data_IF_541680077725
#
_entry.id   IF_541680077725
#
_cell.length_a   1.000
_cell.length_b   1.000
_cell.length_c   1.000
_cell.angle_alpha   90.00
_cell.angle_beta   90.00
_cell.angle_gamma   90.00
#
_symmetry.space_group_name_H-M   'P 1'
#
loop_
_entity.id
_entity.type
_entity.pdbx_description
1 polymer ?
#
# COMPACT_ATOMS: atom_id res chain seq x y z
N UNK A 1 8.34 54.96 -56.81
CA UNK A 1 7.56 55.16 -55.77
C UNK A 1 6.94 53.47 -55.18
N UNK A 2 7.77 53.11 -54.25
CA UNK A 2 7.45 51.94 -53.31
C UNK A 2 6.57 52.03 -52.41
N UNK A 3 5.30 51.29 -52.33
CA UNK A 3 4.50 51.58 -50.87
C UNK A 3 4.65 50.40 -50.23
N UNK A 4 4.99 50.68 -48.81
CA UNK A 4 4.73 49.25 -48.48
C UNK A 4 3.86 49.55 -47.09
N UNK A 5 3.61 48.35 -47.29
CA UNK A 5 1.87 47.71 -46.35
C UNK A 5 2.46 47.41 -45.06
N UNK A 6 2.23 48.37 -43.89
CA UNK A 6 2.73 47.77 -42.48
C UNK A 6 1.20 46.50 -42.10
N UNK A 7 1.78 45.62 -41.82
CA UNK A 7 0.82 44.54 -41.18
C UNK A 7 0.73 44.47 -39.87
N UNK A 8 0.04 44.66 -39.56
CA UNK A 8 -0.62 44.80 -37.91
C UNK A 8 -0.63 43.24 -37.27
N UNK A 9 -0.17 42.79 -36.95
CA UNK A 9 -0.32 41.40 -35.93
C UNK A 9 -1.29 41.77 -34.75
N UNK A 10 -2.13 41.60 -34.94
CA UNK A 10 -3.19 41.81 -33.31
C UNK A 10 -3.02 40.15 -32.66
N UNK A 11 -2.33 40.23 -31.49
CA UNK A 11 -2.03 39.05 -30.47
C UNK A 11 -3.02 38.90 -30.14
N UNK A 12 -4.35 38.43 -30.51
CA UNK A 12 -5.36 38.20 -29.37
C UNK A 12 -4.81 37.07 -28.14
N UNK A 13 -4.31 37.74 -27.07
CA UNK A 13 -3.94 36.86 -25.86
C UNK A 13 -5.11 36.36 -25.77
N UNK A 14 -5.88 35.01 -25.68
CA UNK A 14 -6.68 34.42 -24.93
C UNK A 14 -6.03 34.01 -23.90
N UNK A 15 -6.81 34.80 -22.78
CA UNK A 15 -6.99 34.96 -21.14
C UNK A 15 -7.91 33.05 -21.05
N UNK A 16 -7.72 31.70 -21.06
CA UNK A 16 -8.39 31.14 -21.03
C UNK A 16 -8.84 31.16 -19.01
N UNK A 17 -10.47 31.57 -18.77
CA UNK A 17 -10.23 31.87 -17.52
C UNK A 17 -10.39 30.17 -17.17
N UNK A 18 -9.08 30.12 -16.26
CA UNK A 18 -8.83 28.63 -15.40
C UNK A 18 -9.81 28.83 -14.24
N UNK A 19 -10.77 27.96 -13.70
CA UNK A 19 -10.93 27.74 -12.29
C UNK A 19 -9.90 28.62 -11.64
N UNK A 20 -10.44 29.37 -10.43
CA UNK A 20 -9.76 29.76 -9.15
C UNK A 20 -9.10 28.78 -8.57
N UNK A 21 -8.38 28.60 -8.04
CA UNK A 21 -7.46 28.07 -7.24
C UNK A 21 -8.44 27.84 -5.72
N UNK A 22 -8.19 26.28 -5.30
CA UNK A 22 -9.55 26.39 -4.16
C UNK A 22 -8.93 26.64 -3.05
N UNK A 23 -9.61 27.46 -2.12
CA UNK A 23 -9.43 28.06 -0.52
C UNK A 23 -8.75 27.26 0.33
N UNK A 24 -7.78 27.22 0.70
CA UNK A 24 -6.41 26.50 1.59
C UNK A 24 -7.01 27.17 3.11
N UNK A 25 -7.21 26.37 4.21
CA UNK A 25 -7.56 27.32 5.35
C UNK A 25 -6.85 27.42 5.62
N UNK A 26 -6.58 29.04 6.45
CA UNK A 26 -5.62 29.12 7.10
C UNK A 26 -4.93 29.36 8.07
N UNK A 27 -5.91 28.38 8.88
CA UNK A 27 -5.24 27.64 10.10
C UNK A 27 -5.22 26.32 9.56
N UNK A 28 -3.68 25.91 9.50
CA UNK A 28 -3.05 24.75 9.69
C UNK A 28 -2.80 23.37 10.42
N UNK A 29 -3.55 24.03 11.67
CA UNK A 29 -3.46 22.97 13.07
C UNK A 29 -4.07 21.87 12.38
N UNK A 30 -3.55 20.61 12.87
CA UNK A 30 -3.70 19.25 12.96
C UNK A 30 -5.66 19.54 13.85
N UNK A 31 -6.06 20.00 14.44
CA UNK A 31 -7.23 20.25 14.97
C UNK A 31 -8.33 20.60 13.62
N UNK A 32 -7.87 21.59 13.30
CA UNK A 32 -8.68 22.87 11.86
C UNK A 32 -9.26 21.10 10.85
N UNK A 33 -7.87 20.83 10.16
CA UNK A 33 -7.34 19.98 9.22
C UNK A 33 -8.35 18.68 9.40
N UNK A 34 -8.41 17.93 10.50
CA UNK A 34 -9.14 17.07 10.96
C UNK A 34 -10.69 17.07 10.99
N UNK A 35 -11.23 18.43 11.30
CA UNK A 35 -12.53 18.85 11.09
C UNK A 35 -12.95 19.04 9.72
N UNK A 36 -11.90 19.28 8.98
CA UNK A 36 -12.36 19.71 7.70
C UNK A 36 -12.45 18.12 6.52
N UNK A 37 -11.64 17.38 7.44
CA UNK A 37 -11.76 16.06 6.81
C UNK A 37 -13.39 15.11 7.02
N UNK A 38 -13.37 15.13 8.55
CA UNK A 38 -14.29 14.95 9.14
C UNK A 38 -15.47 15.12 8.89
N UNK A 39 -15.52 16.29 8.40
CA UNK A 39 -17.01 17.29 8.35
C UNK A 39 -17.77 17.01 6.97
N UNK A 40 -18.96 17.48 7.23
CA UNK A 40 -19.89 17.09 6.31
C UNK A 40 -19.42 17.72 4.77
N UNK A 41 -18.34 18.49 4.35
CA UNK A 41 -18.03 19.20 2.87
C UNK A 41 -16.58 18.19 2.91
N UNK A 42 -16.42 17.46 3.30
CA UNK A 42 -14.97 16.73 3.29
C UNK A 42 -14.60 16.24 2.02
N UNK A 43 -15.49 15.07 0.86
CA UNK A 43 -15.35 15.27 0.22
C UNK A 43 -15.23 15.73 -1.16
N UNK A 44 -16.28 17.05 -0.64
CA UNK A 44 -15.81 18.27 -1.83
C UNK A 44 -14.41 19.21 -1.73
N UNK A 45 -14.22 18.90 -0.49
CA UNK A 45 -13.19 19.54 -0.51
C UNK A 45 -11.98 18.77 -0.50
N UNK A 46 -11.69 17.42 -0.63
CA UNK A 46 -10.54 16.42 -0.94
C UNK A 46 -10.70 16.35 -2.52
N UNK A 47 -11.97 16.59 -3.16
CA UNK A 47 -11.62 16.30 -4.81
C UNK A 47 -11.49 17.36 -5.37
N UNK A 48 -11.69 18.95 -5.04
CA UNK A 48 -11.19 20.22 -5.44
C UNK A 48 -9.74 20.23 -5.23
N UNK A 49 -8.99 20.04 -3.89
CA UNK A 49 -7.68 19.97 -3.66
C UNK A 49 -6.90 19.37 -4.67
N UNK A 50 -7.33 18.08 -4.89
CA UNK A 50 -7.20 16.45 -5.61
C UNK A 50 -6.96 16.91 -7.33
N UNK A 51 -8.11 17.45 -7.53
CA UNK A 51 -8.79 18.03 -9.22
C UNK A 51 -7.91 19.18 -9.74
N UNK A 52 -7.67 19.84 -8.82
CA UNK A 52 -6.77 21.46 -9.58
C UNK A 52 -5.62 21.80 -9.32
N UNK A 53 -5.11 21.53 -10.32
CA UNK A 53 -3.78 22.08 -11.46
C UNK A 53 -3.09 22.59 -10.67
N UNK A 54 -2.32 22.21 -9.86
CA UNK A 54 -1.62 23.52 -8.39
C UNK A 54 -0.14 23.68 -9.14
N UNK A 55 0.06 25.02 -9.27
CA UNK A 55 1.12 25.38 -9.86
C UNK A 55 2.62 24.74 -9.44
N UNK A 56 2.36 24.42 -8.15
CA UNK A 56 3.76 23.33 -6.81
C UNK A 56 3.57 22.14 -6.51
N UNK A 57 2.60 21.93 -8.06
CA UNK A 57 2.66 20.19 -8.23
C UNK A 57 2.16 19.66 -6.68
N UNK A 58 1.33 20.56 -6.58
CA UNK A 58 0.36 20.08 -5.12
C UNK A 58 0.69 20.10 -3.75
N UNK A 59 2.14 20.58 -3.62
CA UNK A 59 2.83 21.42 -2.57
C UNK A 59 2.37 21.67 -1.34
N UNK A 60 1.10 22.47 -1.57
CA UNK A 60 0.87 23.77 -0.92
C UNK A 60 -0.83 23.23 -0.17
N UNK A 61 -1.07 22.07 -1.05
CA UNK A 61 -2.16 21.28 -0.56
C UNK A 61 -1.57 20.25 0.70
N UNK A 62 -0.29 19.21 -0.05
CA UNK A 62 0.14 18.73 0.64
C UNK A 62 0.75 18.82 2.27
N UNK A 63 1.12 19.68 2.64
CA UNK A 63 1.19 20.25 3.71
C UNK A 63 -0.06 20.26 4.66
N UNK A 64 -1.47 20.14 4.37
CA UNK A 64 -2.41 19.53 5.16
C UNK A 64 -2.49 18.28 5.80
N UNK A 65 -1.89 17.65 4.83
CA UNK A 65 -1.70 15.38 5.88
C UNK A 65 -0.13 15.75 6.48
N UNK A 66 0.89 16.30 6.16
CA UNK A 66 2.18 15.61 7.00
C UNK A 66 1.91 15.50 8.64
N UNK A 67 1.03 16.03 9.56
CA UNK A 67 0.76 15.58 10.29
C UNK A 67 0.28 14.27 11.03
N UNK A 68 -0.62 13.67 9.90
CA UNK A 68 -0.81 12.42 10.38
C UNK A 68 -0.24 11.70 10.84
N UNK A 69 0.90 11.00 10.01
CA UNK A 69 1.78 10.76 10.17
C UNK A 69 2.94 10.49 11.48
N UNK A 70 3.17 11.57 11.95
CA UNK A 70 3.65 11.82 13.13
C UNK A 70 2.51 12.13 14.62
N UNK A 71 1.14 12.47 14.45
CA UNK A 71 0.63 12.28 15.36
C UNK A 71 0.14 10.72 15.87
N UNK A 72 -0.36 10.28 14.29
CA UNK A 72 -0.63 8.59 14.58
C UNK A 72 0.38 7.38 15.68
N UNK A 73 1.90 8.13 15.92
CA UNK A 73 2.91 7.43 17.01
C UNK A 73 2.31 8.18 17.73
N UNK A 74 1.68 9.18 18.13
CA UNK A 74 1.49 9.29 19.70
C UNK A 74 0.98 8.65 20.79
N UNK A 75 1.92 8.89 21.99
CA UNK A 75 1.25 8.20 23.24
C UNK A 75 0.18 9.17 23.74
N UNK A 76 -0.40 10.29 23.53
CA UNK A 76 -1.56 10.72 23.40
C UNK A 76 -2.47 10.35 22.98
N UNK A 77 -3.54 9.35 23.42
CA UNK A 77 -4.73 8.89 22.85
C UNK A 77 -5.32 9.72 21.88
N UNK A 78 -6.01 11.15 22.30
CA UNK A 78 -6.65 11.73 21.74
C UNK A 78 -6.32 12.45 20.59
N UNK A 79 -4.19 12.67 20.72
CA UNK A 79 -3.76 12.87 19.64
C UNK A 79 -3.55 11.91 18.31
N UNK A 80 -3.49 10.78 18.74
CA UNK A 80 -3.40 9.37 17.90
C UNK A 80 -4.98 8.77 17.22
N UNK A 81 -6.18 8.82 17.71
CA UNK A 81 -7.10 9.19 17.53
C UNK A 81 -7.68 10.05 16.39
N UNK A 82 -7.06 11.35 16.85
CA UNK A 82 -7.88 12.19 15.42
C UNK A 82 -6.67 11.92 14.40
N UNK A 83 -5.39 11.23 14.27
CA UNK A 83 -4.85 10.98 13.08
C UNK A 83 -5.30 9.84 12.36
N UNK A 84 -5.97 9.11 13.44
CA UNK A 84 -6.42 7.43 12.61
C UNK A 84 -8.29 8.05 12.06
N UNK A 85 -8.64 9.41 12.97
CA UNK A 85 -9.74 9.60 12.18
C UNK A 85 -9.59 10.49 10.40
N UNK A 86 -8.29 11.12 10.47
CA UNK A 86 -8.39 12.10 9.60
C UNK A 86 -7.40 10.95 8.25
N UNK A 87 -7.09 10.14 8.75
CA UNK A 87 -6.88 9.34 7.74
C UNK A 87 -7.42 8.49 7.16
N UNK A 88 -9.00 7.30 8.07
CA UNK A 88 -9.77 6.97 7.84
C UNK A 88 -10.44 7.86 6.81
N UNK A 89 -10.81 9.13 6.61
CA UNK A 89 -11.59 10.14 5.91
C UNK A 89 -10.92 10.20 4.84
N UNK A 90 -9.37 10.06 4.81
CA UNK A 90 -8.44 10.19 3.24
C UNK A 90 -9.11 8.93 1.97
N UNK A 91 -9.05 8.02 3.32
CA UNK A 91 -9.28 6.29 3.08
C UNK A 91 -9.98 6.50 2.19
N UNK A 92 -11.62 6.24 2.63
CA UNK A 92 -12.29 6.52 2.54
C UNK A 92 -12.86 7.07 1.43
N UNK A 93 -12.25 8.52 1.17
CA UNK A 93 -12.21 9.62 0.05
C UNK A 93 -11.29 8.37 -1.44
N UNK A 94 -10.58 8.42 -1.37
CA UNK A 94 -9.74 7.87 -1.75
C UNK A 94 -10.22 6.26 -2.51
N UNK A 95 -10.88 5.45 -1.66
CA UNK A 95 -11.85 4.47 -1.80
C UNK A 95 -12.70 4.48 -2.70
N UNK A 96 -13.61 5.74 -2.77
CA UNK A 96 -14.72 5.85 -3.46
C UNK A 96 -14.94 6.66 -4.59
N UNK A 97 -13.67 7.38 -5.09
CA UNK A 97 -13.47 8.26 -5.91
C UNK A 97 -11.99 7.64 -7.24
N UNK A 98 -11.54 6.20 -6.87
CA UNK A 98 -10.70 5.96 -7.82
C UNK A 98 -10.93 6.27 -9.35
N UNK A 99 -12.28 6.31 -9.66
CA UNK A 99 -12.53 6.61 -11.50
C UNK A 99 -12.28 7.87 -12.01
N UNK A 100 -12.56 8.82 -10.42
CA UNK A 100 -12.40 10.23 -10.63
C UNK A 100 -10.79 11.17 -10.74
N UNK A 101 -9.93 9.79 -9.58
CA UNK A 101 -8.75 10.57 -9.45
C UNK A 101 -7.73 9.62 -10.36
N UNK A 102 -8.08 8.21 -10.88
CA UNK A 102 -7.56 7.73 -12.25
C UNK A 102 -7.87 8.55 -13.60
N UNK A 103 -8.62 9.22 -13.97
CA UNK A 103 -9.64 9.82 -15.13
C UNK A 103 -9.92 11.11 -15.00
N UNK A 104 -9.13 11.99 -14.30
CA UNK A 104 -9.15 13.50 -14.83
C UNK A 104 -9.32 13.97 -15.79
N UNK A 105 -10.41 14.73 -16.37
CA UNK A 105 -10.43 15.12 -17.46
C UNK A 105 -9.42 16.50 -17.63
N UNK A 106 -8.67 16.10 -19.05
CA UNK A 106 -7.78 16.86 -19.76
C UNK A 106 -7.01 16.97 -20.91
N UNK A 107 -6.42 18.26 -21.34
CA UNK A 107 -6.45 18.24 -22.85
C UNK A 107 -7.11 19.51 -23.33
N UNK A 108 -7.10 19.51 -24.43
CA UNK A 108 -8.45 20.25 -25.65
C UNK A 108 -9.01 19.54 -25.58
N UNK A 109 -10.58 20.33 -25.20
CA UNK A 109 -12.03 20.31 -24.81
C UNK A 109 -12.23 18.58 -23.98
N UNK A 110 -11.25 18.42 -23.05
CA UNK A 110 -11.46 17.59 -22.10
C UNK A 110 -11.67 15.99 -23.14
N UNK A 111 -10.61 15.85 -23.42
CA UNK A 111 -10.40 14.56 -24.87
C UNK A 111 -9.21 13.47 -23.90
N UNK A 112 -8.41 14.26 -22.97
CA UNK A 112 -7.79 13.06 -22.64
C UNK A 112 -7.92 12.94 -21.30
N UNK A 113 -7.41 11.99 -20.56
CA UNK A 113 -7.40 12.33 -19.06
C UNK A 113 -5.90 11.67 -18.48
N UNK A 114 -5.49 13.06 -16.84
CA UNK A 114 -4.64 12.43 -16.76
C UNK A 114 -4.96 11.88 -15.06
N UNK A 115 -3.93 11.15 -14.74
CA UNK A 115 -4.03 10.38 -12.99
C UNK A 115 -3.43 11.75 -12.30
N UNK A 116 -4.65 11.62 -10.51
CA UNK A 116 -3.89 12.57 -9.71
C UNK A 116 -2.61 12.38 -9.38
N UNK A 117 -1.94 11.60 -9.61
CA UNK A 117 -0.19 11.44 -9.49
C UNK A 117 0.33 12.09 -10.40
N UNK A 118 -0.10 12.08 -11.40
CA UNK A 118 0.31 13.05 -12.57
C UNK A 118 0.11 14.45 -12.43
N UNK A 119 -0.85 14.57 -12.10
CA UNK A 119 -1.39 15.82 -12.25
C UNK A 119 -0.74 16.67 -10.41
N UNK A 120 -0.78 15.87 -9.61
CA UNK A 120 -0.66 16.73 -8.14
C UNK A 120 0.10 15.49 -7.55
N UNK A 121 1.62 15.56 -8.21
CA UNK A 121 2.20 13.90 -7.09
C UNK A 121 2.73 14.84 -5.91
N UNK A 122 3.06 15.49 -5.41
CA UNK A 122 3.63 15.93 -4.08
C UNK A 122 2.66 15.69 -3.33
N UNK A 123 0.67 16.09 -4.04
CA UNK A 123 -0.24 15.61 -2.53
C UNK A 123 -0.17 13.92 -2.54
N UNK A 124 -0.30 13.30 -3.51
CA UNK A 124 -0.57 11.82 -3.99
C UNK A 124 0.40 10.82 -2.42
N UNK A 125 1.97 11.76 -3.00
CA UNK A 125 2.88 10.91 -1.86
C UNK A 125 2.36 11.86 -0.31
N UNK A 126 1.96 13.12 0.07
CA UNK A 126 1.33 13.07 0.84
C UNK A 126 0.51 12.50 1.94
N UNK A 127 -0.90 11.81 0.92
CA UNK A 127 -1.49 10.88 0.93
C UNK A 127 -0.52 9.60 1.44
N UNK A 128 -0.19 9.03 0.53
CA UNK A 128 0.55 7.75 0.84
C UNK A 128 1.51 7.79 2.20
N UNK A 129 2.26 8.88 2.33
CA UNK A 129 2.83 9.03 3.59
C UNK A 129 1.75 9.14 4.87
N UNK A 130 0.44 9.82 4.92
CA UNK A 130 -0.50 9.88 5.68
C UNK A 130 -0.85 8.49 5.92
N UNK A 131 -1.02 7.44 5.10
CA UNK A 131 -1.66 6.28 5.51
C UNK A 131 -0.63 4.89 5.83
N UNK A 132 0.39 5.41 5.37
CA UNK A 132 1.81 4.31 6.18
C UNK A 132 1.35 3.96 7.61
N UNK A 133 0.96 4.63 8.48
CA UNK A 133 1.11 3.84 9.74
C UNK A 133 -0.22 2.86 9.75
N UNK A 134 -1.47 3.44 9.28
CA UNK A 134 -2.54 2.56 9.09
C UNK A 134 -2.87 1.33 8.14
N UNK A 135 -1.81 0.89 7.36
CA UNK A 135 -1.44 -0.46 6.37
C UNK A 135 -2.42 -1.51 7.26
N UNK A 136 -1.74 -1.72 8.44
CA UNK A 136 -2.57 -2.78 9.43
C UNK A 136 -3.81 -2.84 9.08
N UNK A 137 -4.55 -1.78 9.24
CA UNK A 137 -5.90 -1.65 9.39
C UNK A 137 -6.83 -2.24 7.63
N UNK A 138 -6.21 -1.52 6.46
CA UNK A 138 -6.78 -1.99 5.88
C UNK A 138 -6.09 -2.97 5.35
N UNK A 139 -5.84 -4.61 6.29
CA UNK A 139 -5.79 -5.68 6.28
C UNK A 139 -6.51 -6.30 7.06
N UNK A 140 -7.46 -5.31 8.01
CA UNK A 140 -7.88 -5.62 8.91
C UNK A 140 -6.86 -6.07 10.41
N UNK A 141 -6.30 -5.70 10.59
CA UNK A 141 -5.56 -5.87 12.02
C UNK A 141 -6.11 -4.69 12.76
N UNK A 142 -7.04 -5.02 13.16
CA UNK A 142 -8.29 -4.41 14.39
C UNK A 142 -7.52 -4.44 15.63
N UNK A 143 -6.17 -4.67 16.53
CA UNK A 143 -5.59 -4.97 17.44
C UNK A 143 -5.67 -3.52 17.94
N UNK A 144 -5.38 -2.76 16.90
CA UNK A 144 -5.20 -1.21 17.65
C UNK A 144 -5.78 0.37 16.30
N UNK A 145 -7.15 0.40 16.67
CA UNK A 145 -7.42 1.29 14.94
C UNK A 145 -6.85 2.35 15.53
N UNK A 146 -7.39 3.07 16.71
CA UNK A 146 -6.84 4.47 16.97
C UNK A 146 -7.71 5.50 16.05
N UNK A 147 -8.99 5.47 16.00
CA UNK A 147 -9.69 5.85 15.22
C UNK A 147 -9.50 5.71 13.87
N UNK A 148 -8.88 5.21 13.01
CA UNK A 148 -8.89 4.56 11.77
C UNK A 148 -9.46 3.30 12.07
N UNK A 149 -11.11 3.68 11.20
CA UNK A 149 -12.29 2.69 11.36
C UNK A 149 -12.29 1.29 10.41
N UNK A 150 -12.84 -0.09 9.87
CA UNK A 150 -13.22 -0.26 8.66
C UNK A 150 -13.27 0.82 7.47
N UNK A 151 -12.96 0.19 6.84
CA UNK A 151 -13.22 0.98 5.27
C UNK A 151 -14.72 0.72 4.80
N UNK A 152 -15.32 -0.36 5.42
CA UNK A 152 -17.00 -1.61 5.45
C UNK A 152 -17.45 -2.02 6.05
N UNK A 153 -18.01 -2.20 6.27
CA UNK A 153 -19.04 -3.28 7.06
C UNK A 153 -18.47 -4.25 7.32
N UNK A 154 -17.90 -5.07 6.74
CA UNK A 154 -17.01 -6.19 7.56
C UNK A 154 -15.93 -6.18 6.75
N UNK A 155 -14.78 -6.95 7.70
CA UNK A 155 -13.30 -7.62 7.42
C UNK A 155 -12.78 -7.57 5.41
N UNK A 156 -13.85 -8.55 5.32
CA UNK A 156 -13.45 -9.03 3.62
C UNK A 156 -13.77 -7.49 2.16
N UNK A 157 -15.10 -6.94 2.70
CA UNK A 157 -15.09 -5.65 2.12
C UNK A 157 -14.50 -4.33 2.02
N UNK A 158 -13.93 -4.72 3.53
CA UNK A 158 -12.68 -3.10 3.79
C UNK A 158 -11.79 -3.51 2.91
N UNK A 159 -11.12 -4.93 2.98
CA UNK A 159 -10.30 -5.03 1.66
C UNK A 159 -10.20 -4.92 0.49
N UNK A 160 -11.68 -5.08 -0.30
CA UNK A 160 -11.64 -4.94 -1.12
C UNK A 160 -12.02 -3.34 -1.40
N UNK A 161 -12.29 -2.62 -0.58
CA UNK A 161 -12.50 -1.05 -0.49
C UNK A 161 -10.83 -0.68 -0.10
N UNK A 162 -9.55 -0.95 -0.20
CA UNK A 162 -8.45 -0.69 0.02
C UNK A 162 -8.23 -0.93 -1.25
N UNK A 163 -8.56 -1.72 -1.97
CA UNK A 163 -8.03 -1.76 -3.71
C UNK A 163 -7.50 -0.57 -4.00
N UNK A 164 -8.63 0.10 -4.44
CA UNK A 164 -9.13 1.75 -5.09
C UNK A 164 -7.64 2.50 -4.42
N UNK A 165 -7.84 2.30 -3.18
CA UNK A 165 -7.12 3.39 -2.12
C UNK A 165 -5.37 3.00 -2.83
N UNK A 166 -4.89 1.67 -3.00
CA UNK A 166 -3.81 1.50 -3.58
C UNK A 166 -3.37 1.82 -4.90
N UNK A 167 -4.18 1.61 -5.50
CA UNK A 167 -4.66 1.99 -6.73
C UNK A 167 -4.23 3.75 -7.11
N UNK A 168 -5.37 4.29 -6.36
CA UNK A 168 -5.07 6.14 -6.16
C UNK A 168 -3.50 6.41 -6.27
N UNK A 169 -3.18 5.95 -5.01
CA UNK A 169 -1.58 6.54 -4.29
C UNK A 169 -0.94 5.85 -5.63
N UNK A 170 -0.69 4.57 -6.20
CA UNK A 170 0.04 4.23 -7.39
C UNK A 170 0.14 5.05 -8.60
N UNK A 171 -0.85 5.92 -8.81
CA UNK A 171 -0.56 6.98 -9.69
C UNK A 171 0.40 7.78 -9.30
N UNK A 172 1.33 8.31 -8.48
CA UNK A 172 2.66 8.57 -8.49
C UNK A 172 3.71 7.13 -8.00
N UNK A 173 4.56 6.88 -8.82
CA UNK A 173 5.21 5.85 -8.64
C UNK A 173 6.27 5.89 -7.23
N UNK A 174 6.64 7.59 -7.09
CA UNK A 174 7.90 7.47 -6.20
C UNK A 174 7.22 7.74 -4.95
N UNK A 175 5.87 8.26 -4.74
CA UNK A 175 5.49 8.22 -3.22
C UNK A 175 4.85 6.69 -2.55
N UNK A 176 4.25 5.91 -3.85
CA UNK A 176 3.71 4.42 -4.05
C UNK A 176 5.05 3.60 -3.84
N UNK A 177 6.35 3.97 -3.82
CA UNK A 177 7.27 3.01 -3.33
C UNK A 177 7.47 2.89 -2.22
N UNK A 178 7.69 4.01 -1.34
CA UNK A 178 7.74 4.39 0.27
C UNK A 178 6.67 3.52 0.80
N UNK A 179 5.45 3.68 0.07
CA UNK A 179 4.36 3.15 0.62
C UNK A 179 4.32 1.62 0.49
N UNK A 180 4.44 1.24 -0.49
CA UNK A 180 5.06 -0.06 -0.67
C UNK A 180 5.71 -0.93 0.50
N UNK A 181 7.03 -0.53 0.52
CA UNK A 181 8.24 -0.92 1.49
C UNK A 181 7.59 -0.89 2.55
N UNK A 182 6.78 0.19 2.81
CA UNK A 182 6.28 0.04 4.31
C UNK A 182 5.33 -1.08 4.70
N UNK A 183 4.76 -1.53 3.71
CA UNK A 183 3.91 -2.29 3.58
C UNK A 183 4.29 -3.95 3.70
N UNK A 184 5.64 -3.92 2.72
CA UNK A 184 6.62 -5.60 2.92
C UNK A 184 6.82 -5.07 4.47
N UNK A 185 7.49 -4.35 5.29
CA UNK A 185 8.26 -4.16 6.42
C UNK A 185 7.14 -4.81 7.12
N UNK A 186 6.28 -4.31 7.03
CA UNK A 186 4.55 -4.72 7.96
C UNK A 186 4.56 -6.55 7.79
N UNK A 187 4.78 -6.80 6.77
CA UNK A 187 4.20 -7.93 6.45
C UNK A 187 5.57 -9.19 7.23
N UNK A 188 6.87 -8.89 6.69
CA UNK A 188 7.76 -9.26 7.42
C UNK A 188 7.40 -9.28 8.77
N UNK A 189 7.00 -8.30 9.92
CA UNK A 189 6.78 -8.19 11.36
C UNK A 189 5.95 -9.30 11.77
N UNK A 190 4.59 -9.22 10.95
CA UNK A 190 3.66 -10.16 11.16
C UNK A 190 4.20 -11.41 11.12
N UNK A 191 5.33 -12.06 10.18
CA UNK A 191 5.66 -12.99 9.48
C UNK A 191 6.85 -13.67 11.14
N UNK A 192 7.42 -12.60 11.43
CA UNK A 192 8.62 -12.71 12.50
C UNK A 192 7.50 -13.09 13.80
N UNK A 193 6.60 -12.02 13.90
CA UNK A 193 5.70 -12.66 15.20
C UNK A 193 4.76 -13.85 15.02
N UNK A 194 4.74 -13.95 14.05
CA UNK A 194 3.98 -15.53 14.15
C UNK A 194 4.86 -16.73 14.29
N UNK A 195 5.95 -16.59 13.31
CA UNK A 195 7.38 -17.37 13.24
C UNK A 195 7.91 -17.38 14.71
N UNK A 196 7.91 -16.47 15.49
CA UNK A 196 8.34 -16.05 17.39
C UNK A 196 7.38 -17.21 17.86
N UNK A 197 6.04 -16.96 18.12
CA UNK A 197 5.30 -18.09 18.61
C UNK A 197 4.85 -19.66 18.04
N UNK A 198 4.60 -20.62 19.24
CA UNK A 198 4.52 -21.62 18.76
C UNK A 198 3.03 -22.28 17.79
N UNK A 199 3.07 -22.04 16.63
CA UNK A 199 2.24 -22.56 15.91
C UNK A 199 1.41 -23.72 16.31
N UNK A 200 2.33 -24.80 16.83
CA UNK A 200 1.70 -26.20 16.62
C UNK A 200 0.65 -25.74 18.35
N UNK A 201 0.66 -25.07 18.89
CA UNK A 201 0.48 -24.79 20.45
C UNK A 201 -0.90 -24.22 20.68
N UNK A 202 -1.34 -24.88 21.82
CA UNK A 202 -3.34 -25.09 21.32
C UNK A 202 -3.70 -23.05 21.59
N UNK A 203 -2.76 -22.40 22.02
CA UNK A 203 -2.82 -20.74 22.30
C UNK A 203 -2.24 -20.16 21.15
N UNK A 204 -1.76 -20.67 20.04
CA UNK A 204 -1.41 -19.60 18.91
C UNK A 204 -2.30 -18.74 18.24
N UNK A 205 -2.42 -17.54 19.16
CA UNK A 205 -3.88 -17.00 18.70
C UNK A 205 -4.50 -16.94 16.91
N UNK A 206 -3.42 -16.35 16.40
CA UNK A 206 -3.75 -15.86 14.84
C UNK A 206 -3.36 -16.45 13.68
N UNK A 207 -4.01 -17.57 12.86
CA UNK A 207 -3.87 -17.58 11.89
C UNK A 207 -3.72 -15.79 10.86
N UNK A 208 -4.47 -15.66 11.39
CA UNK A 208 -4.48 -14.03 10.73
C UNK A 208 -3.98 -13.41 10.50
N UNK A 209 -2.30 -13.50 11.27
CA UNK A 209 -1.32 -12.46 10.94
C UNK A 209 -0.79 -13.24 9.18
N UNK A 210 -0.57 -14.35 9.11
CA UNK A 210 -0.52 -14.79 7.84
C UNK A 210 -1.66 -14.27 6.15
N UNK A 211 -2.83 -14.42 7.17
CA UNK A 211 -3.99 -13.61 6.21
C UNK A 211 -3.36 -11.84 5.74
N UNK A 212 -2.80 -11.14 7.03
CA UNK A 212 -2.50 -9.69 6.82
C UNK A 212 -1.39 -9.66 5.65
N UNK A 213 -0.07 -10.76 5.97
CA UNK A 213 1.19 -10.92 4.52
C UNK A 213 -0.11 -10.82 3.16
N UNK A 214 -0.77 -11.58 3.00
CA UNK A 214 -1.49 -11.65 1.70
C UNK A 214 -2.15 -10.80 1.19
N UNK A 215 -3.08 -10.20 2.53
CA UNK A 215 -3.85 -9.46 2.07
C UNK A 215 -2.83 -7.88 1.62
N UNK A 216 -1.67 -7.69 2.42
CA UNK A 216 -0.47 -6.52 2.02
C UNK A 216 -0.31 -6.60 0.86
N UNK A 217 0.15 -7.97 0.31
CA UNK A 217 1.22 -8.20 -0.48
C UNK A 217 0.26 -7.93 -1.91
N UNK A 218 -1.20 -8.69 -1.64
CA UNK A 218 -2.27 -8.92 -2.67
C UNK A 218 -2.46 -6.54 -3.02
N UNK A 219 -2.97 -6.39 -1.67
CA UNK A 219 -3.29 -4.39 -2.60
C UNK A 219 -2.10 -4.18 -2.63
N UNK A 220 -0.83 -4.25 -2.58
CA UNK A 220 0.40 -3.75 -3.15
C UNK A 220 0.19 -4.14 -4.96
N UNK A 221 0.01 -5.13 -5.00
CA UNK A 221 0.06 -5.77 -6.59
C UNK A 221 -1.29 -5.07 -6.97
N UNK A 222 -2.00 -5.21 -6.72
CA UNK A 222 -3.47 -4.42 -7.16
C UNK A 222 -3.19 -2.51 -7.21
N UNK A 223 -2.15 -2.21 -6.74
CA UNK A 223 -1.96 -0.71 -6.76
C UNK A 223 -0.86 -0.86 -7.97
N UNK A 224 0.34 -1.46 -8.16
CA UNK A 224 1.42 -1.71 -8.93
C UNK A 224 0.36 -2.04 -10.37
N UNK A 225 -0.30 -2.66 -10.13
CA UNK A 225 -0.67 -3.22 -11.82
C UNK A 225 -1.80 -2.80 -12.32
N UNK A 226 -1.85 -1.31 -11.50
CA UNK A 226 -3.15 -0.40 -12.00
C UNK A 226 -3.31 0.18 -13.47
N UNK A 227 -2.04 0.85 -13.28
CA UNK A 227 -1.59 1.52 -14.09
C UNK A 227 -0.66 1.10 -15.46
N UNK A 228 -1.36 1.17 -16.59
CA UNK A 228 -0.14 0.58 -17.54
C UNK A 228 0.83 0.80 -17.72
N UNK A 229 2.31 0.33 -17.74
CA UNK A 229 3.40 1.00 -18.24
C UNK A 229 3.97 1.81 -16.68
N UNK A 230 3.56 1.63 -15.82
CA UNK A 230 4.37 2.32 -14.40
C UNK A 230 5.48 1.48 -14.55
N UNK A 231 6.60 2.03 -13.81
CA UNK A 231 7.74 1.57 -13.36
C UNK A 231 7.62 0.62 -12.01
N UNK A 232 6.65 0.60 -11.65
CA UNK A 232 6.40 -0.31 -10.42
C UNK A 232 6.48 -1.60 -10.49
N UNK A 233 7.11 -2.43 -9.78
CA UNK A 233 7.45 -3.93 -9.68
C UNK A 233 6.32 -4.23 -8.60
N UNK A 234 5.39 -5.48 -8.87
CA UNK A 234 4.61 -6.22 -8.05
C UNK A 234 5.17 -6.99 -7.25
N UNK A 235 4.96 -7.41 -6.30
CA UNK A 235 5.48 -8.50 -5.33
C UNK A 235 5.49 -9.93 -6.14
N UNK A 236 6.96 -10.57 -6.57
CA UNK A 236 6.94 -12.09 -6.67
C UNK A 236 6.15 -12.69 -5.82
N UNK A 237 4.89 -13.25 -5.78
CA UNK A 237 4.24 -13.97 -4.53
C UNK A 237 4.76 -14.97 -4.69
N UNK A 238 5.23 -15.93 -5.76
CA UNK A 238 5.75 -17.34 -5.34
C UNK A 238 7.15 -17.26 -5.00
N UNK A 239 8.11 -15.74 -4.75
CA UNK A 239 9.40 -16.13 -3.96
C UNK A 239 8.52 -15.60 -3.09
N UNK A 240 8.18 -14.66 -2.31
CA UNK A 240 7.72 -13.99 -1.33
C UNK A 240 7.03 -15.47 -0.42
N UNK A 241 6.14 -16.21 -0.80
CA UNK A 241 5.48 -18.05 -0.21
C UNK A 241 7.30 -18.47 0.42
N UNK A 242 8.13 -18.72 -0.48
CA UNK A 242 9.02 -19.31 -0.48
C UNK A 242 9.86 -18.74 0.61
N UNK A 243 9.99 -17.26 0.43
CA UNK A 243 10.30 -16.43 1.69
C UNK A 243 9.34 -16.86 3.34
N UNK A 244 7.82 -16.92 3.28
CA UNK A 244 7.42 -17.36 4.17
C UNK A 244 8.04 -18.77 4.66
N UNK A 245 7.69 -19.53 3.79
CA UNK A 245 8.51 -20.94 4.10
C UNK A 245 9.02 -20.92 4.75
N UNK A 246 10.56 -20.22 4.51
CA UNK A 246 11.97 -20.47 4.69
C UNK A 246 11.94 -20.00 6.60
N UNK A 247 11.38 -18.89 6.49
CA UNK A 247 11.62 -17.79 7.87
C UNK A 247 10.72 -18.74 8.68
N UNK A 248 9.54 -19.87 8.26
CA UNK A 248 8.96 -20.75 9.40
C UNK A 248 9.22 -22.00 9.45
N UNK A 249 10.48 -22.45 8.49
CA UNK A 249 10.94 -23.49 8.67
C UNK A 249 12.50 -23.45 9.03
N UNK A 250 12.66 -22.35 9.46
CA UNK A 250 14.35 -21.86 10.40
C UNK A 250 13.83 -22.08 11.34
N UNK A 251 12.77 -21.46 11.93
CA UNK A 251 12.27 -20.62 13.45
C UNK A 251 11.86 -22.24 13.92
N UNK A 252 11.52 -23.11 13.21
CA UNK A 252 10.79 -24.39 13.89
C UNK A 252 11.98 -25.42 13.53
N UNK A 253 13.04 -25.38 12.83
CA UNK A 253 14.15 -26.18 13.09
C UNK A 253 14.91 -25.94 14.33
N UNK A 254 15.05 -24.71 14.54
CA UNK A 254 16.06 -24.26 16.18
C UNK A 254 15.55 -24.63 16.97
N UNK A 255 13.63 -24.80 16.96
CA UNK A 255 12.96 -25.04 18.33
C UNK A 255 12.85 -27.03 18.19
N UNK A 256 12.87 -27.58 16.99
CA UNK A 256 12.31 -28.87 17.06
C UNK A 256 13.26 -30.06 15.91
N UNK A 257 14.98 -30.10 16.46
CA UNK A 257 16.02 -30.40 15.76
C UNK A 257 15.54 -31.93 15.61
N UNK A 258 14.47 -32.61 16.04
CA UNK A 258 14.77 -33.85 15.59
C UNK A 258 13.41 -34.03 14.98
N UNK A 259 12.85 -32.97 13.57
CA UNK A 259 12.39 -33.22 12.32
C UNK A 259 13.25 -33.47 11.68
N UNK A 260 14.81 -32.55 11.59
CA UNK A 260 15.95 -32.34 10.53
C UNK A 260 15.20 -31.94 9.58
N UNK A 261 16.57 -31.37 8.47
CA UNK A 261 16.00 -30.98 7.44
C UNK A 261 17.39 -31.57 6.38
N UNK A 262 16.90 -30.93 5.19
CA UNK A 262 18.10 -32.19 4.09
C UNK A 262 19.78 -31.23 4.39
N UNK A 263 20.37 -31.74 5.00
CA UNK A 263 21.41 -31.46 5.21
C UNK A 263 23.06 -30.38 4.62
N UNK A 264 22.26 -31.14 3.01
CA UNK A 264 22.73 -29.56 2.23
C UNK A 264 22.64 -28.51 1.96
N UNK A 265 21.21 -28.09 2.75
CA UNK A 265 20.79 -26.79 2.99
C UNK A 265 20.57 -26.02 4.38
N UNK A 266 21.49 -26.91 5.25
CA UNK A 266 22.04 -26.21 6.64
C UNK A 266 23.39 -26.21 6.75
N UNK A 267 23.49 -24.83 7.38
CA UNK A 267 25.23 -24.44 7.34
C UNK A 267 24.92 -23.98 8.80
N UNK A 268 26.09 -24.28 9.83
CA UNK A 268 26.21 -23.24 11.28
C UNK A 268 24.69 -23.83 12.10
N UNK A 269 23.87 -24.78 11.50
CA UNK A 269 22.50 -25.13 11.97
C UNK A 269 21.86 -24.17 12.20
N UNK A 270 21.44 -23.43 11.22
CA UNK A 270 20.68 -22.97 10.34
C UNK A 270 20.50 -23.16 9.12
N UNK A 271 18.82 -22.91 8.39
CA UNK A 271 18.64 -23.29 7.19
C UNK A 271 19.47 -21.83 6.23
N UNK A 272 19.90 -22.90 4.94
CA UNK A 272 20.24 -21.21 4.25
C UNK A 272 19.35 -20.59 3.62
N UNK A 273 19.71 -19.11 3.68
CA UNK A 273 18.32 -17.85 2.80
C UNK A 273 18.16 -18.82 1.52
N UNK A 274 16.58 -18.45 1.17
CA UNK A 274 16.56 -18.84 -0.46
C UNK A 274 17.59 -17.99 -1.52
N UNK A 275 18.00 -16.94 -1.13
CA UNK A 275 19.08 -16.35 -1.92
C UNK A 275 20.58 -17.27 -1.52
N UNK A 276 20.80 -17.35 -0.88
CA UNK A 276 22.07 -18.11 -0.68
C UNK A 276 21.85 -19.79 -1.62
N UNK A 277 20.83 -20.40 -1.45
CA UNK A 277 20.73 -21.37 -2.04
C UNK A 277 20.61 -21.45 -3.35
N UNK A 278 19.94 -19.95 -3.49
CA UNK A 278 20.14 -20.07 -5.32
C UNK A 278 21.65 -20.03 -5.80
N UNK A 279 22.19 -19.29 -5.10
CA UNK A 279 23.61 -18.81 -5.76
C UNK A 279 24.46 -20.26 -5.10
N UNK A 280 24.55 -20.70 -4.46
CA UNK A 280 25.00 -22.09 -4.34
C UNK A 280 24.83 -23.02 -5.16
N UNK A 281 23.94 -23.19 -5.46
CA UNK A 281 23.06 -24.45 -6.05
C UNK A 281 22.24 -24.14 -7.53
N UNK A 282 22.21 -22.89 -7.99
CA UNK A 282 21.47 -22.69 -8.94
C UNK A 282 20.23 -23.02 -8.68
N UNK A 283 18.91 -22.26 -9.93
CA UNK A 283 17.47 -22.92 -9.81
C UNK A 283 17.28 -24.07 -9.87
N UNK A 284 18.01 -25.11 -9.64
CA UNK A 284 17.72 -26.37 -9.68
C UNK A 284 18.24 -26.52 -8.24
N UNK A 285 18.79 -26.08 -7.91
CA UNK A 285 19.02 -26.05 -6.16
C UNK A 285 17.57 -25.47 -5.06
N UNK A 286 17.48 -24.22 -5.47
CA UNK A 286 16.59 -23.82 -5.22
C UNK A 286 15.25 -24.27 -5.39
N UNK A 287 14.46 -25.28 -6.85
CA UNK A 287 13.77 -25.77 -6.68
C UNK A 287 13.40 -27.40 -5.87
N UNK A 288 14.24 -27.97 -5.60
CA UNK A 288 14.80 -28.76 -4.90
C UNK A 288 14.60 -28.51 -2.99
N UNK A 289 14.80 -26.86 -3.18
CA UNK A 289 15.08 -26.64 -1.71
C UNK A 289 13.50 -26.28 -1.30
N UNK A 290 12.68 -25.52 -2.30
CA UNK A 290 11.64 -25.39 -1.99
C UNK A 290 10.58 -26.38 -1.92
N UNK A 291 10.70 -27.74 -2.42
CA UNK A 291 10.02 -28.33 -2.01
C UNK A 291 10.18 -29.40 -1.08
N UNK A 292 11.59 -29.32 -0.36
CA UNK A 292 11.99 -29.41 1.35
C UNK A 292 11.10 -28.45 2.00
N UNK A 293 11.18 -27.61 2.01
CA UNK A 293 10.13 -26.41 2.99
C UNK A 293 8.80 -27.04 2.83
N UNK A 294 8.52 -26.91 1.86
CA UNK A 294 7.05 -27.73 1.84
C UNK A 294 6.89 -29.14 2.43
N UNK A 295 7.47 -29.97 2.55
CA UNK A 295 7.33 -31.26 3.34
C UNK A 295 7.95 -31.07 4.80
N UNK A 296 8.79 -30.63 5.21
CA UNK A 296 9.26 -30.35 6.47
C UNK A 296 8.21 -29.49 6.97
N UNK A 297 7.38 -27.98 6.60
CA UNK A 297 6.60 -27.57 7.25
C UNK A 297 5.02 -28.45 7.33
N UNK A 298 4.92 -29.17 6.23
CA UNK A 298 3.71 -30.35 6.19
C UNK A 298 4.09 -30.89 7.23
N UNK A 299 5.40 -31.49 7.62
CA UNK A 299 5.10 -32.59 8.71
C UNK A 299 5.65 -32.06 10.01
N UNK A 300 6.02 -30.38 10.12
CA UNK A 300 5.55 -29.88 11.20
C UNK A 300 4.23 -29.30 12.11
N UNK A 301 3.43 -29.99 11.81
CA UNK A 301 2.02 -29.98 12.29
C UNK A 301 0.99 -28.98 10.78
N UNK A 302 1.45 -29.55 9.56
CA UNK A 302 0.71 -28.90 8.40
C UNK A 302 1.13 -27.44 8.59
N UNK A 303 1.54 -26.73 8.50
CA UNK A 303 1.42 -25.86 8.52
C UNK A 303 1.86 -24.90 6.66
N UNK A 304 2.19 -25.76 5.90
CA UNK A 304 2.52 -25.86 4.58
C UNK A 304 0.87 -25.27 3.99
N UNK A 305 -0.28 -25.83 4.96
CA UNK A 305 -1.13 -25.82 3.77
C UNK A 305 -1.88 -24.29 4.44
N UNK A 306 -1.31 -23.93 5.53
CA UNK A 306 -1.99 -22.94 6.31
C UNK A 306 -1.29 -21.51 5.53
N UNK A 307 -0.25 -21.85 5.16
CA UNK A 307 0.80 -20.71 4.19
C UNK A 307 -0.03 -20.61 3.21
N UNK A 308 -0.34 -21.84 2.04
CA UNK A 308 -0.85 -21.82 0.97
C UNK A 308 -2.38 -21.01 0.83
N UNK A 309 -3.49 -21.28 1.87
CA UNK A 309 -4.62 -20.89 2.50
C UNK A 309 -4.50 -19.44 2.84
N UNK A 310 -3.77 -18.82 4.10
CA UNK A 310 -3.75 -17.69 4.68
C UNK A 310 -3.00 -16.98 3.81
N UNK A 311 -1.79 -17.19 2.62
CA UNK A 311 -0.24 -16.14 2.42
C UNK A 311 -1.34 -15.59 0.79
N UNK A 312 -1.29 -17.15 0.01
CA UNK A 312 -1.51 -16.97 -1.45
C UNK A 312 -2.94 -16.92 -1.24
N UNK A 313 -4.12 -17.67 -0.95
CA UNK A 313 -5.50 -17.20 -0.58
C UNK A 313 -5.64 -15.54 -0.63
N UNK A 314 -5.32 -15.19 0.38
CA UNK A 314 -5.70 -13.46 0.45
C UNK A 314 -4.91 -12.89 -0.14
N UNK A 315 -3.55 -13.40 -0.62
CA UNK A 315 -2.87 -12.35 -2.01
C UNK A 315 -3.82 -12.48 -2.99
N UNK A 316 -4.47 -13.28 -3.29
CA UNK A 316 -5.53 -13.82 -4.63
C UNK A 316 -6.75 -13.18 -4.33
N UNK A 317 -7.32 -13.11 -2.98
CA UNK A 317 -8.19 -12.36 -2.82
C UNK A 317 -8.14 -10.55 -2.77
N UNK A 318 -6.94 -10.20 -2.29
CA UNK A 318 -6.87 -8.83 -2.39
C UNK A 318 -6.73 -8.14 -3.51
N UNK A 319 -5.22 -8.78 -4.29
CA UNK A 319 -5.13 -7.93 -5.45
C UNK A 319 -6.45 -8.65 -6.75
N UNK A 320 -6.58 -9.21 -6.65
CA UNK A 320 -8.38 -9.79 -7.97
C UNK A 320 -8.04 -10.47 -8.84
N UNK A 321 -8.65 -9.42 -9.94
CA UNK A 321 -8.19 -10.16 -11.59
C UNK A 321 -6.63 -10.01 -11.59
N UNK A 322 -6.28 -8.87 -11.28
CA UNK A 322 -4.69 -8.30 -11.28
C UNK A 322 -3.64 -9.44 -10.55
N UNK A 323 -3.93 -10.40 -9.85
CA UNK A 323 -3.03 -11.87 -9.92
C UNK A 323 -2.83 -13.18 -10.94
N UNK A 324 -4.00 -13.19 -11.94
CA UNK A 324 -4.25 -13.74 -13.11
C UNK A 324 -3.26 -13.35 -14.34
#
# INVERSE_FOLDING_TARGET
MAVTTVLTVVMLATQGCGASAPALPSDKSPIVIHQLLTGQDSTEFLSSISTYPWDDDGVSAANLFSWIATDAASSDAPTAARAGEAAHALAMYLSDNEGALLGISSGFLNRDSITVGALNPALVDAYANALIPFQGLMVCDQRDPRGFEMLDAHCEASVLAARPVFAVLSSDPAGFTEFADAAQSRANEYLERFAANDPTGVNNPTPAALAYIGRLLGLTTAGALRLPNSSLHPPDIDAEIVEVKYVLADSFLARTPALGFAAKYVADGKLMSPEDVRDQFGEGGYYDYTRHLEVFLQEAGNINSLVEHEVRGQYEFAAGAAAQ
#
